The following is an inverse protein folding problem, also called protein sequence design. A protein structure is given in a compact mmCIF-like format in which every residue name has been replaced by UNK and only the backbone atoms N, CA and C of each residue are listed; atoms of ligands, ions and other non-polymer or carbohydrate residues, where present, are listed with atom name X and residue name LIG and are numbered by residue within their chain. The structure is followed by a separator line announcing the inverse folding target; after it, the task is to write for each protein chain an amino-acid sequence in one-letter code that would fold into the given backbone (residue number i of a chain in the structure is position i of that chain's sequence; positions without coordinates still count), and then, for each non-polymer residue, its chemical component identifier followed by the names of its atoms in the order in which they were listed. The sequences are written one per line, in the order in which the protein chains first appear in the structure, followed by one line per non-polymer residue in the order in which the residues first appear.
data_IF_017927764533
#
_entry.id   IF_017927764533
#
_cell.length_a   1.000
_cell.length_b   1.000
_cell.length_c   1.000
_cell.angle_alpha   90.00
_cell.angle_beta   90.00
_cell.angle_gamma   90.00
#
_symmetry.space_group_name_H-M   'P 1'
#
loop_
_entity.id
_entity.type
_entity.pdbx_description
1 polymer ?
#
# COMPACT_ATOMS: atom_id res chain seq x y z
N UNK A 1 -11.20 44.87 7.81
CA UNK A 1 -10.23 45.54 9.72
C UNK A 1 -9.17 44.95 8.98
N UNK A 2 -8.33 45.52 9.01
CA UNK A 2 -6.92 45.14 8.79
C UNK A 2 -6.64 44.42 9.94
N UNK A 3 -5.77 43.69 9.94
CA UNK A 3 -5.26 42.47 11.35
C UNK A 3 -3.75 43.89 11.68
N UNK A 4 -3.50 43.04 13.21
CA UNK A 4 -2.65 44.26 13.74
C UNK A 4 -0.97 43.27 13.21
N UNK A 5 0.20 44.53 12.77
CA UNK A 5 0.91 44.09 12.37
C UNK A 5 1.80 42.55 12.91
N UNK A 6 1.91 42.28 14.08
CA UNK A 6 2.34 41.64 14.75
C UNK A 6 1.57 39.94 14.25
N UNK A 7 0.78 39.93 14.39
CA UNK A 7 -0.40 38.47 13.98
C UNK A 7 0.29 38.49 12.21
N UNK A 8 0.51 39.34 11.01
CA UNK A 8 1.04 39.24 10.11
C UNK A 8 2.05 38.88 9.55
N UNK A 9 2.72 39.21 10.55
CA UNK A 9 4.41 38.76 10.33
C UNK A 9 4.66 36.77 10.67
N UNK A 10 3.95 36.74 11.86
CA UNK A 10 3.45 35.09 12.28
C UNK A 10 2.95 34.66 11.20
N UNK A 11 1.97 35.19 10.66
CA UNK A 11 0.65 34.65 9.83
C UNK A 11 2.25 33.76 8.37
N UNK A 12 3.01 35.26 8.13
CA UNK A 12 3.40 35.00 7.02
C UNK A 12 4.65 34.25 7.52
N UNK A 13 5.36 34.11 8.16
CA UNK A 13 6.37 33.01 8.76
C UNK A 13 6.04 31.34 9.12
N UNK A 14 4.78 31.25 8.85
CA UNK A 14 4.25 29.97 9.20
C UNK A 14 3.50 29.42 7.70
N UNK A 15 3.39 30.43 6.81
CA UNK A 15 2.92 30.21 5.60
C UNK A 15 4.30 29.70 4.70
N UNK A 16 5.20 30.63 5.04
CA UNK A 16 6.77 30.17 4.15
C UNK A 16 7.26 29.21 4.60
N UNK A 17 6.86 28.46 6.16
CA UNK A 17 7.36 27.24 6.81
C UNK A 17 6.63 26.18 5.97
N UNK A 18 5.28 26.50 5.67
CA UNK A 18 4.63 25.12 5.03
C UNK A 18 5.15 25.34 3.60
N UNK A 19 5.31 26.12 2.68
CA UNK A 19 5.61 26.65 1.89
C UNK A 19 7.41 25.65 1.41
N UNK A 20 8.09 25.79 2.03
CA UNK A 20 9.53 25.12 2.14
C UNK A 20 9.68 23.58 2.36
N UNK A 21 8.64 23.21 3.68
CA UNK A 21 8.41 21.80 4.03
C UNK A 21 7.38 21.30 2.64
N UNK A 22 6.42 22.15 2.20
CA UNK A 22 5.87 20.82 1.27
C UNK A 22 7.01 20.78 -0.15
N UNK A 23 8.12 21.98 -0.32
CA UNK A 23 8.97 21.64 -1.54
C UNK A 23 9.85 21.21 -1.26
N UNK A 24 10.69 20.61 -0.14
CA UNK A 24 11.29 19.10 0.63
C UNK A 24 10.32 18.16 0.57
N UNK A 25 9.56 17.86 0.50
CA UNK A 25 8.43 16.45 0.61
C UNK A 25 8.09 16.55 -0.55
N UNK A 26 8.15 17.37 -1.38
CA UNK A 26 8.11 17.09 -3.36
C UNK A 26 9.55 16.49 -3.75
N UNK A 27 10.45 17.01 -3.07
CA UNK A 27 11.93 17.08 -3.21
C UNK A 27 12.13 15.81 -3.38
N UNK A 28 11.91 15.09 -1.99
CA UNK A 28 11.76 13.99 -1.28
C UNK A 28 11.29 12.60 -2.42
N UNK A 29 10.03 12.94 -3.08
CA UNK A 29 8.97 12.33 -3.43
C UNK A 29 9.48 12.23 -4.90
N UNK A 30 9.96 12.85 -5.66
CA UNK A 30 11.09 13.05 -6.77
C UNK A 30 12.09 12.66 -6.80
N UNK A 31 12.73 12.55 -5.44
CA UNK A 31 14.27 11.85 -5.92
C UNK A 31 14.26 10.24 -5.59
N UNK A 32 13.12 9.77 -4.53
CA UNK A 32 12.69 8.36 -4.82
C UNK A 32 11.80 8.20 -6.12
N UNK A 33 11.71 8.62 -7.06
CA UNK A 33 11.14 8.38 -8.67
C UNK A 33 12.59 7.69 -9.16
N UNK A 34 13.42 9.23 -9.32
CA UNK A 34 14.26 8.87 -9.58
C UNK A 34 15.34 7.90 -9.61
N UNK A 35 15.64 7.44 -8.27
CA UNK A 35 16.64 6.13 -7.71
C UNK A 35 15.80 4.99 -8.12
N UNK A 36 14.42 4.71 -7.86
CA UNK A 36 14.22 3.28 -7.96
C UNK A 36 13.36 3.27 -9.80
N UNK A 37 13.54 3.93 -10.23
CA UNK A 37 13.07 3.84 -11.78
C UNK A 37 13.96 2.56 -12.51
N UNK A 38 14.82 2.50 -11.72
CA UNK A 38 15.41 1.22 -13.06
C UNK A 38 14.72 0.15 -12.53
N UNK A 39 14.29 -0.14 -10.94
CA UNK A 39 13.25 -1.47 -10.38
C UNK A 39 11.88 -1.38 -10.96
N UNK A 40 11.27 0.11 -11.30
CA UNK A 40 10.12 0.06 -11.99
C UNK A 40 10.11 -0.54 -13.34
N UNK A 41 10.77 -0.44 -14.23
CA UNK A 41 11.25 -0.49 -16.01
C UNK A 41 11.07 -2.22 -15.59
N UNK A 42 12.05 -2.43 -14.89
CA UNK A 42 12.09 -4.30 -14.78
C UNK A 42 11.02 -4.92 -14.07
N UNK A 43 10.48 -4.52 -12.92
CA UNK A 43 9.57 -5.20 -12.20
C UNK A 43 7.92 -4.87 -12.87
N UNK A 44 7.28 -3.21 -12.94
CA UNK A 44 6.59 -3.15 -13.57
C UNK A 44 5.88 -3.38 -14.86
N UNK A 45 6.70 -2.39 -15.78
CA UNK A 45 6.23 -2.31 -17.29
C UNK A 45 6.98 -3.20 -17.90
N UNK A 46 8.04 -4.23 -18.46
CA UNK A 46 8.64 -5.66 -18.34
C UNK A 46 7.67 -6.50 -18.49
N UNK A 47 6.94 -6.60 -17.03
CA UNK A 47 5.82 -7.90 -16.79
C UNK A 47 4.55 -7.80 -17.58
N UNK A 48 3.60 -8.64 -17.61
CA UNK A 48 1.87 -8.40 -17.47
C UNK A 48 1.29 -7.30 -16.77
N UNK A 49 0.79 -6.76 -17.70
CA UNK A 49 0.09 -5.49 -17.28
C UNK A 49 -1.33 -6.07 -16.28
N UNK A 50 -1.51 -6.39 -15.27
CA UNK A 50 -2.51 -5.92 -14.39
C UNK A 50 -3.11 -5.18 -13.49
N UNK A 51 -4.29 -5.04 -12.97
CA UNK A 51 -4.85 -4.05 -12.33
C UNK A 51 -4.07 -3.63 -10.72
N UNK A 52 -3.16 -4.49 -10.42
CA UNK A 52 -2.47 -3.77 -9.51
C UNK A 52 -1.15 -3.12 -10.14
N UNK A 53 -0.99 -3.31 -11.38
CA UNK A 53 0.28 -2.07 -12.52
C UNK A 53 -0.56 -1.12 -12.28
N UNK A 54 -1.95 -1.06 -12.85
CA UNK A 54 -2.89 0.06 -12.93
C UNK A 54 -2.65 0.97 -11.50
N UNK A 55 -3.11 0.05 -10.62
CA UNK A 55 -3.08 0.91 -9.28
C UNK A 55 -1.68 1.99 -8.63
N UNK A 56 -0.28 0.89 -8.96
CA UNK A 56 1.04 0.99 -9.21
C UNK A 56 1.07 2.45 -9.44
N UNK A 57 0.57 2.74 -10.85
CA UNK A 57 0.67 3.74 -12.08
C UNK A 57 -0.26 4.63 -11.41
N UNK A 58 -0.82 4.87 -11.35
CA UNK A 58 -2.31 5.88 -10.35
C UNK A 58 -1.62 6.38 -9.36
N UNK A 59 -1.29 5.60 -8.65
CA UNK A 59 -0.48 6.35 -7.14
C UNK A 59 1.03 7.02 -7.54
N UNK A 60 1.77 6.40 -8.32
CA UNK A 60 2.97 6.79 -8.50
C UNK A 60 2.95 7.99 -9.52
N UNK A 61 2.55 8.32 -10.44
CA UNK A 61 2.86 9.37 -11.14
C UNK A 61 1.45 10.54 -11.08
N UNK A 62 -0.09 9.97 -10.68
CA UNK A 62 -1.04 11.15 -10.28
C UNK A 62 -0.27 11.88 -9.06
N UNK A 63 0.20 11.01 -7.56
CA UNK A 63 0.86 12.06 -6.62
C UNK A 63 1.81 13.10 -6.98
N UNK A 64 3.13 12.62 -8.00
CA UNK A 64 3.79 14.07 -8.17
C UNK A 64 3.25 15.31 -8.77
N UNK A 65 2.15 14.93 -9.92
CA UNK A 65 1.64 15.88 -10.89
C UNK A 65 0.43 16.62 -9.63
N UNK A 66 -0.35 16.21 -8.94
CA UNK A 66 -1.50 16.75 -8.01
C UNK A 66 -0.39 17.62 -7.10
N UNK A 67 0.48 17.56 -6.70
CA UNK A 67 1.64 18.10 -5.54
C UNK A 67 2.68 18.82 -6.29
N UNK A 68 2.75 18.83 -8.22
CA UNK A 68 3.04 19.80 -8.56
C UNK A 68 2.22 21.05 -8.60
N UNK A 69 0.78 20.72 -9.38
CA UNK A 69 -0.52 21.72 -8.61
C UNK A 69 -0.35 22.54 -7.89
N UNK A 70 -0.17 21.46 -6.59
CA UNK A 70 -0.47 22.31 -5.06
C UNK A 70 0.82 23.37 -5.18
N UNK A 71 2.09 22.83 -5.19
CA UNK A 71 3.03 23.86 -5.15
C UNK A 71 2.92 25.61 -6.32
N UNK A 72 2.54 24.78 -7.06
CA UNK A 72 2.23 26.23 -8.14
C UNK A 72 1.01 26.72 -7.19
N UNK A 73 -0.03 26.23 -7.02
CA UNK A 73 -1.01 27.13 -5.82
C UNK A 73 -0.57 27.71 -4.96
N UNK A 74 0.70 27.45 -4.19
CA UNK A 74 0.83 27.85 -2.96
C UNK A 74 2.05 28.94 -3.51
N UNK A 75 2.13 29.12 -4.69
CA UNK A 75 2.93 29.98 -5.26
C UNK A 75 2.73 31.13 -6.01
N UNK A 76 2.25 30.98 -7.23
CA UNK A 76 1.47 31.54 -7.68
C UNK A 76 0.27 32.49 -7.57
N UNK A 77 0.39 34.14 -7.28
CA UNK A 77 -0.81 35.09 -7.40
C UNK A 77 -1.44 34.96 -8.44
N UNK A 78 -1.76 34.23 -9.40
CA UNK A 78 -3.11 34.17 -10.57
C UNK A 78 -3.81 33.19 -9.85
N UNK A 79 -3.35 32.45 -9.05
CA UNK A 79 -4.76 31.70 -8.35
C UNK A 79 -5.44 32.93 -7.00
N UNK A 80 -6.52 33.84 -7.61
CA UNK A 80 -7.08 34.36 -7.08
C UNK A 80 -9.05 34.14 -7.32
N UNK A 81 -8.99 34.71 -6.20
CA UNK A 81 -11.19 34.49 -6.76
C UNK A 81 -11.87 33.30 -6.40
N UNK A 82 -12.12 33.37 -7.90
CA UNK A 82 -13.12 31.85 -8.21
C UNK A 82 -12.50 30.82 -8.55
N UNK A 83 -10.82 31.25 -9.17
CA UNK A 83 -10.18 30.49 -9.51
C UNK A 83 -9.56 29.29 -8.69
N UNK A 84 -9.37 30.20 -7.33
CA UNK A 84 -8.95 29.26 -6.21
C UNK A 84 -10.39 28.64 -5.70
N UNK A 85 -11.16 28.91 -5.83
CA UNK A 85 -12.37 28.17 -5.23
C UNK A 85 -12.40 26.98 -5.78
N UNK A 86 -12.62 27.04 -7.20
CA UNK A 86 -12.77 25.88 -8.50
C UNK A 86 -11.74 24.59 -7.95
N UNK A 87 -10.47 25.27 -7.71
CA UNK A 87 -9.22 24.82 -7.57
C UNK A 87 -9.15 23.50 -6.18
N UNK A 88 -9.38 24.48 -5.29
CA UNK A 88 -9.71 23.75 -3.88
C UNK A 88 -10.44 22.53 -3.47
N UNK A 89 -11.53 22.66 -4.62
CA UNK A 89 -12.62 21.76 -4.87
C UNK A 89 -11.71 20.22 -5.13
N UNK A 90 -11.35 21.22 -6.52
CA UNK A 90 -10.78 19.90 -7.39
C UNK A 90 -9.49 19.26 -6.69
N UNK A 91 -8.88 19.64 -5.99
CA UNK A 91 -7.75 19.12 -5.15
C UNK A 91 -7.68 17.99 -4.22
N UNK A 92 -9.26 18.88 -3.13
CA UNK A 92 -9.47 17.99 -1.95
C UNK A 92 -10.42 16.73 -2.93
N UNK A 93 -10.92 16.64 -3.90
CA UNK A 93 -11.40 15.12 -4.66
C UNK A 93 -10.13 14.41 -5.14
N UNK A 94 -8.78 15.21 -5.87
CA UNK A 94 -8.25 14.10 -6.14
C UNK A 94 -7.20 13.68 -5.06
N UNK A 95 -7.05 14.45 -3.74
CA UNK A 95 -6.76 13.79 -2.46
C UNK A 95 -7.50 12.87 -2.25
N UNK A 96 -8.65 12.69 -1.87
CA UNK A 96 -9.47 11.44 -1.64
C UNK A 96 -9.56 10.57 -2.46
N UNK A 97 -9.17 10.97 -3.44
CA UNK A 97 -9.21 10.07 -4.78
C UNK A 97 -8.23 9.00 -4.60
N UNK A 98 -6.90 9.74 -4.70
CA UNK A 98 -5.34 8.91 -4.36
C UNK A 98 -5.03 8.40 -3.25
N UNK A 99 -5.75 9.16 -1.87
CA UNK A 99 -5.70 8.23 -0.61
C UNK A 99 -6.37 6.90 -0.46
N UNK A 100 -7.32 6.79 -1.91
CA UNK A 100 -8.32 5.81 -1.97
C UNK A 100 -7.61 4.69 -2.88
N UNK A 101 -7.09 5.11 -3.75
CA UNK A 101 -6.09 4.13 -4.57
C UNK A 101 -5.03 3.38 -3.71
N UNK A 102 -4.77 4.89 -2.75
CA UNK A 102 -3.53 3.94 -1.44
C UNK A 102 -4.28 2.67 -1.07
N UNK A 103 -5.02 3.01 -0.02
CA UNK A 103 -6.20 2.57 0.68
C UNK A 103 -6.26 0.85 -0.17
N UNK A 104 -6.64 1.10 -1.17
CA UNK A 104 -7.30 0.25 -1.91
C UNK A 104 -6.30 -1.23 -2.25
N UNK A 105 -4.83 -0.70 -2.65
CA UNK A 105 -3.16 -1.08 -2.96
C UNK A 105 -3.04 -2.11 -1.41
N UNK A 106 -3.51 -1.54 -0.27
CA UNK A 106 -3.02 -2.01 1.24
C UNK A 106 -3.82 -2.86 1.52
N UNK A 107 -5.48 -2.83 0.97
CA UNK A 107 -6.78 -3.72 1.42
C UNK A 107 -6.69 -5.00 0.82
N UNK A 108 -5.61 -5.06 -0.69
CA UNK A 108 -5.55 -5.85 -1.40
C UNK A 108 -4.47 -6.81 -1.07
N UNK A 109 -3.28 -6.41 -0.60
CA UNK A 109 -2.41 -7.13 0.30
C UNK A 109 -2.70 -7.77 1.12
N UNK A 110 -3.57 -7.26 2.18
CA UNK A 110 -4.14 -8.08 3.26
C UNK A 110 -4.86 -8.93 3.14
N UNK A 111 -6.29 -8.74 1.71
CA UNK A 111 -6.68 -9.84 1.58
C UNK A 111 -5.65 -11.19 1.11
N UNK A 112 -4.39 -10.61 0.58
CA UNK A 112 -3.90 -11.98 -0.15
C UNK A 112 -3.22 -12.33 1.19
N UNK A 113 -2.80 -11.50 2.03
CA UNK A 113 -1.97 -12.14 3.62
C UNK A 113 -3.05 -12.84 4.34
N UNK A 114 -4.44 -13.31 4.00
CA UNK A 114 -5.38 -13.89 4.41
C UNK A 114 -5.83 -14.69 3.80
N UNK A 115 -5.01 -15.40 2.85
CA UNK A 115 -5.64 -16.27 2.06
C UNK A 115 -6.61 -16.08 0.64
N UNK A 116 -7.07 -15.15 0.79
CA UNK A 116 -8.07 -14.63 -0.14
C UNK A 116 -9.26 -14.68 0.69
N UNK A 117 -9.69 -14.72 1.70
CA UNK A 117 -10.87 -14.66 2.07
C UNK A 117 -11.48 -13.29 2.12
N UNK A 118 -12.66 -13.33 1.48
CA UNK A 118 -13.57 -12.44 1.00
C UNK A 118 -14.68 -11.93 2.14
N UNK A 119 -14.65 -12.56 3.75
CA UNK A 119 -15.09 -11.49 4.58
C UNK A 119 -14.16 -10.70 4.87
N UNK A 120 -12.79 -10.22 4.71
CA UNK A 120 -12.05 -9.64 5.04
C UNK A 120 -11.81 -8.29 4.09
N UNK A 121 -11.72 -8.69 2.90
CA UNK A 121 -11.91 -8.16 2.01
C UNK A 121 -13.38 -7.43 1.68
N UNK A 122 -14.16 -8.01 2.23
CA UNK A 122 -16.06 -7.74 2.48
C UNK A 122 -15.95 -5.94 3.91
N UNK A 123 -15.33 -6.67 5.12
CA UNK A 123 -14.94 -5.35 6.37
C UNK A 123 -14.31 -4.99 5.35
N UNK A 124 -13.04 -5.03 4.72
CA UNK A 124 -12.08 -3.70 4.85
C UNK A 124 -12.35 -2.86 3.68
N UNK A 125 -13.22 -3.29 2.67
CA UNK A 125 -13.80 -2.24 1.55
C UNK A 125 -15.12 -1.66 2.17
N UNK A 126 -15.31 -1.93 3.19
CA UNK A 126 -16.76 -1.44 3.82
C UNK A 126 -16.56 0.33 4.44
N UNK A 127 -15.24 -0.40 5.21
CA UNK A 127 -14.32 0.96 5.54
C UNK A 127 -13.99 1.81 4.57
N UNK A 128 -13.33 1.69 3.91
CA UNK A 128 -12.77 2.30 2.41
C UNK A 128 -13.54 2.91 2.33
N UNK A 129 -14.98 2.50 1.94
CA UNK A 129 -16.11 3.37 1.21
C UNK A 129 -16.76 4.19 2.33
N UNK A 130 -17.01 3.75 3.76
CA UNK A 130 -17.19 4.75 4.20
C UNK A 130 -16.52 5.99 4.57
N UNK A 131 -14.88 5.71 4.57
CA UNK A 131 -14.03 6.55 4.66
C UNK A 131 -14.24 7.83 3.19
N UNK A 132 -14.14 7.00 1.99
CA UNK A 132 -14.73 7.96 1.04
C UNK A 132 -16.02 8.97 1.07
N UNK A 133 -16.87 8.18 1.60
CA UNK A 133 -18.35 9.30 2.00
C UNK A 133 -18.48 10.19 2.48
N UNK A 134 -17.38 9.87 3.80
CA UNK A 134 -17.40 10.79 4.67
C UNK A 134 -16.18 11.89 4.29
N UNK A 135 -15.03 11.71 3.53
CA UNK A 135 -14.51 12.41 2.56
C UNK A 135 -14.96 13.23 1.75
N UNK A 136 -15.68 12.73 0.92
CA UNK A 136 -16.54 13.62 -0.14
C UNK A 136 -17.53 14.74 0.75
N UNK A 137 -18.25 14.16 1.97
CA UNK A 137 -19.13 15.20 3.02
C UNK A 137 -18.28 16.85 3.47
N UNK A 138 -17.11 15.83 3.77
CA UNK A 138 -15.74 17.19 4.11
C UNK A 138 -14.99 18.36 2.92
N UNK A 139 -15.31 17.75 1.70
CA UNK A 139 -14.90 18.28 0.90
C UNK A 139 -16.13 19.63 0.51
N UNK A 140 -17.33 19.04 0.70
CA UNK A 140 -18.65 19.62 -0.21
C UNK A 140 -18.87 20.91 0.93
N UNK A 141 -18.41 20.85 1.98
CA UNK A 141 -18.16 21.70 3.55
C UNK A 141 -16.79 22.83 3.79
N UNK A 142 -16.12 22.32 2.17
CA UNK A 142 -14.57 22.93 2.59
C UNK A 142 -15.34 24.59 2.00
N UNK A 143 -14.23 25.12 2.22
CA UNK A 143 -14.08 26.74 1.26
C UNK A 143 -12.55 27.11 1.68
N UNK A 144 -11.98 27.74 0.45
CA UNK A 144 -10.73 28.68 0.41
C UNK A 144 -10.84 29.38 1.89
N UNK A 145 -8.89 29.29 2.40
CA UNK A 145 -8.66 30.31 3.44
C UNK A 145 -8.91 31.99 2.84
N UNK A 146 -9.50 32.70 3.20
CA UNK A 146 -9.20 34.12 3.16
C UNK A 146 -8.05 34.50 3.59
N UNK A 147 -6.73 34.69 2.53
CA UNK A 147 -5.73 35.20 3.03
C UNK A 147 -6.02 36.99 2.61
N UNK A 148 -5.07 37.82 3.41
CA UNK A 148 -4.70 38.89 2.72
C UNK A 148 -3.72 39.40 1.43
N UNK A 149 -4.31 40.54 1.10
CA UNK A 149 -4.05 40.50 -0.30
C UNK A 149 -2.26 40.85 -0.30
N UNK A 150 -1.42 40.78 0.78
CA UNK A 150 0.11 40.40 0.73
C UNK A 150 0.39 39.11 0.59
N UNK A 151 -0.18 38.25 0.99
CA UNK A 151 0.46 36.73 1.47
C UNK A 151 -0.35 35.61 -0.10
N UNK A 152 0.60 35.15 -0.79
CA UNK A 152 0.21 34.70 -2.15
C UNK A 152 -0.32 32.95 -1.44
N UNK A 153 -1.28 32.24 -1.46
CA UNK A 153 -1.52 31.15 -1.55
C UNK A 153 -2.86 30.49 -1.48
N UNK A 154 -3.47 29.35 -2.36
CA UNK A 154 -4.51 28.72 -2.30
C UNK A 154 -4.66 27.55 -1.48
N UNK A 155 -5.28 27.81 -0.07
CA UNK A 155 -4.74 26.66 0.71
C UNK A 155 -6.70 26.40 1.22
N UNK A 156 -7.03 25.22 1.15
CA UNK A 156 -8.19 24.55 1.44
C UNK A 156 -8.57 24.40 2.62
N UNK A 157 -9.53 24.79 3.67
CA UNK A 157 -9.79 24.26 5.01
C UNK A 157 -11.28 24.36 4.97
N UNK A 158 -12.32 23.71 6.08
CA UNK A 158 -13.52 23.72 6.22
C UNK A 158 -13.64 23.63 8.00
N UNK A 159 -15.36 23.51 8.19
CA UNK A 159 -15.65 23.48 9.15
C UNK A 159 -15.19 22.28 9.83
N UNK A 160 -16.12 22.02 11.05
CA UNK A 160 -16.06 20.24 11.95
C UNK A 160 -15.88 19.23 11.55
N UNK A 161 -16.40 18.99 10.03
CA UNK A 161 -16.27 17.58 9.67
C UNK A 161 -14.97 17.42 8.35
N UNK A 162 -14.67 18.68 7.77
CA UNK A 162 -12.83 18.81 7.49
C UNK A 162 -12.28 17.67 8.21
N UNK A 163 -12.27 17.66 9.47
CA UNK A 163 -11.15 17.02 9.97
C UNK A 163 -11.31 15.24 9.56
N UNK A 164 -12.18 15.23 9.29
CA UNK A 164 -13.16 13.79 8.73
C UNK A 164 -12.30 12.87 7.23
N UNK A 165 -11.56 14.23 7.09
CA UNK A 165 -10.52 13.79 5.49
C UNK A 165 -9.29 13.27 5.93
N UNK A 166 -8.81 13.90 7.35
CA UNK A 166 -7.40 12.80 7.69
C UNK A 166 -8.01 11.91 8.93
N UNK A 167 -9.35 11.91 9.65
CA UNK A 167 -9.31 11.06 10.89
C UNK A 167 -10.07 9.30 9.63
N UNK A 168 -10.85 9.56 8.80
CA UNK A 168 -10.81 8.53 8.24
C UNK A 168 -9.83 7.89 7.54
N UNK A 169 -8.91 7.97 6.82
CA UNK A 169 -7.65 7.14 6.23
C UNK A 169 -6.95 6.74 7.53
N UNK A 170 -6.73 7.37 8.46
CA UNK A 170 -5.96 6.74 9.68
C UNK A 170 -6.86 5.34 10.44
N UNK A 171 -8.38 5.52 10.33
CA UNK A 171 -9.31 4.67 10.99
C UNK A 171 -8.86 3.31 9.95
N UNK A 172 -8.77 3.59 8.51
CA UNK A 172 -8.61 2.62 7.81
C UNK A 172 -7.18 1.60 8.11
N UNK A 173 -6.30 2.77 7.99
CA UNK A 173 -4.74 2.24 8.62
C UNK A 173 -4.84 1.73 9.77
N UNK A 174 -5.40 1.61 10.80
CA UNK A 174 -5.59 0.99 12.11
C UNK A 174 -5.75 -0.40 11.98
N UNK A 175 -6.94 -0.20 10.80
CA UNK A 175 -7.41 -1.79 10.58
C UNK A 175 -6.61 -2.74 9.43
N UNK A 176 -6.49 -1.91 9.06
CA UNK A 176 -4.98 -2.60 8.04
C UNK A 176 -3.65 -3.02 8.51
N UNK A 177 -3.46 -2.18 9.70
CA UNK A 177 -2.26 -2.25 10.51
C UNK A 177 -2.38 -3.98 11.46
N UNK A 178 -3.37 -3.37 12.03
CA UNK A 178 -3.75 -4.43 13.70
C UNK A 178 -4.00 -5.57 12.39
N UNK A 179 -4.89 -6.00 11.36
CA UNK A 179 -4.87 -6.96 10.34
C UNK A 179 -3.58 -7.56 10.06
N UNK A 180 -2.59 -6.75 9.44
CA UNK A 180 -1.26 -7.38 9.38
C UNK A 180 -0.26 -8.01 10.52
N UNK A 181 -0.40 -6.89 11.84
CA UNK A 181 0.02 -7.39 12.84
C UNK A 181 -0.42 -8.69 13.93
N UNK A 182 -2.00 -8.84 13.78
CA UNK A 182 -2.58 -9.54 14.08
C UNK A 182 -1.87 -11.47 13.18
N UNK A 183 -2.15 -11.17 11.94
CA UNK A 183 -1.62 -12.07 11.07
C UNK A 183 -0.15 -12.40 11.17
N UNK A 184 0.63 -11.72 11.57
CA UNK A 184 2.49 -11.64 11.32
C UNK A 184 2.68 -12.29 12.85
N UNK A 185 1.76 -11.82 14.11
CA UNK A 185 2.16 -12.76 14.90
C UNK A 185 1.25 -13.90 15.04
N UNK A 186 0.49 -14.19 14.55
CA UNK A 186 -0.18 -15.61 14.13
C UNK A 186 0.75 -16.81 13.73
N UNK A 187 1.37 -15.88 12.40
CA UNK A 187 2.60 -16.74 11.62
C UNK A 187 3.52 -17.25 12.34
N UNK A 188 4.17 -16.28 13.49
CA UNK A 188 5.31 -16.12 14.39
C UNK A 188 5.21 -17.76 15.60
N UNK A 189 3.50 -17.47 16.23
CA UNK A 189 3.37 -18.07 16.71
C UNK A 189 3.27 -19.73 16.80
N UNK A 190 2.71 -19.74 15.60
CA UNK A 190 2.58 -21.36 15.00
C UNK A 190 3.48 -22.06 14.60
N UNK A 191 4.53 -21.26 13.99
CA UNK A 191 5.71 -21.51 13.46
C UNK A 191 6.89 -22.06 14.99
N UNK A 192 7.03 -23.11 15.23
CA UNK A 192 8.05 -23.38 16.21
C UNK A 192 9.35 -22.34 15.69
N UNK A 193 10.14 -22.66 16.62
CA UNK A 193 11.63 -22.13 16.28
C UNK A 193 12.81 -22.26 14.95
N UNK A 194 11.93 -22.96 13.72
CA UNK A 194 12.98 -23.27 13.38
C UNK A 194 12.23 -22.89 11.97
N UNK A 195 11.86 -22.12 11.15
CA UNK A 195 11.60 -21.36 10.13
C UNK A 195 12.48 -21.32 9.34
N UNK A 196 12.94 -21.00 7.85
CA UNK A 196 13.16 -20.81 6.88
C UNK A 196 13.19 -19.58 7.12
N UNK A 197 14.44 -18.71 6.97
CA UNK A 197 14.74 -17.04 7.14
C UNK A 197 14.18 -16.55 6.20
N UNK A 198 13.92 -16.34 4.79
CA UNK A 198 13.54 -15.87 3.85
C UNK A 198 12.36 -15.45 4.34
N UNK A 199 11.11 -15.88 4.50
CA UNK A 199 9.74 -15.89 4.53
C UNK A 199 9.43 -15.18 5.80
N UNK A 200 10.49 -15.25 6.99
CA UNK A 200 10.44 -14.95 8.18
C UNK A 200 10.85 -12.84 8.10
N UNK A 201 11.50 -13.31 6.96
CA UNK A 201 12.16 -11.41 6.86
C UNK A 201 11.52 -10.70 6.23
N UNK A 202 10.44 -11.62 4.73
CA UNK A 202 9.62 -10.83 3.88
C UNK A 202 8.60 -9.88 4.67
N UNK A 203 7.62 -11.21 5.56
CA UNK A 203 6.87 -10.80 6.50
C UNK A 203 7.13 -9.77 7.29
N UNK A 204 8.31 -9.44 7.95
CA UNK A 204 8.98 -8.48 8.56
C UNK A 204 8.98 -7.19 7.92
N UNK A 205 9.79 -7.19 7.00
CA UNK A 205 9.82 -5.87 6.00
C UNK A 205 8.50 -5.39 5.56
N UNK A 206 7.28 -6.43 5.06
CA UNK A 206 6.10 -6.00 4.92
C UNK A 206 5.77 -5.49 5.80
N UNK A 207 5.44 -5.28 6.92
CA UNK A 207 5.05 -4.84 8.25
C UNK A 207 6.04 -3.55 8.47
N UNK A 208 6.75 -3.55 8.38
CA UNK A 208 7.90 -1.89 8.29
C UNK A 208 6.98 -0.99 7.47
N UNK A 209 6.68 -1.59 6.67
CA UNK A 209 6.12 -0.01 5.84
C UNK A 209 4.71 0.28 6.13
N UNK A 210 3.60 -1.02 6.62
CA UNK A 210 2.00 -0.25 7.50
C UNK A 210 2.78 0.34 8.54
N UNK A 211 3.77 -0.09 9.10
CA UNK A 211 4.19 0.74 10.72
C UNK A 211 4.28 1.84 10.49
N UNK A 212 4.89 2.37 9.29
CA UNK A 212 5.34 3.19 8.91
C UNK A 212 4.17 4.50 8.27
N UNK A 213 3.62 3.66 7.91
CA UNK A 213 2.20 3.98 7.04
C UNK A 213 1.76 5.09 8.54
N UNK A 214 1.33 3.99 9.13
CA UNK A 214 0.48 4.06 10.34
C UNK A 214 1.13 5.21 11.26
N UNK A 215 2.30 5.44 11.50
CA UNK A 215 3.21 6.47 11.93
C UNK A 215 2.82 8.16 11.79
N UNK A 216 2.96 7.72 10.58
CA UNK A 216 2.84 9.08 10.02
C UNK A 216 1.50 9.54 9.89
N UNK A 217 1.03 8.83 9.20
CA UNK A 217 -0.64 9.56 9.58
C UNK A 217 -1.33 9.73 10.87
N UNK A 218 -0.56 8.97 12.26
CA UNK A 218 -1.30 9.18 13.11
C UNK A 218 -0.46 10.27 13.72
N UNK A 219 0.83 10.74 13.38
CA UNK A 219 1.32 11.66 13.33
C UNK A 219 0.77 12.96 13.01
N UNK A 220 0.20 12.75 11.68
CA UNK A 220 -0.92 14.18 11.05
C UNK A 220 -1.73 14.63 11.90
N UNK A 221 -2.60 13.15 11.96
CA UNK A 221 -3.66 13.68 13.06
C UNK A 221 -3.31 14.33 14.48
N UNK A 222 -1.96 13.99 15.06
CA UNK A 222 -1.47 14.95 16.76
C UNK A 222 -1.26 16.18 15.97
N UNK A 223 -0.86 16.04 14.57
CA UNK A 223 -0.27 17.96 14.17
C UNK A 223 -1.85 18.79 14.11
N UNK A 224 -2.31 18.01 13.42
CA UNK A 224 -4.14 18.68 13.33
C UNK A 224 -4.92 19.12 14.76
N UNK A 225 -4.80 18.21 15.55
CA UNK A 225 -5.01 18.22 16.91
C UNK A 225 -4.55 19.47 17.55
N UNK A 226 -3.21 19.45 17.78
CA UNK A 226 -2.63 20.47 18.71
C UNK A 226 -1.63 21.58 18.05
N UNK A 227 -1.86 21.19 17.04
CA UNK A 227 -1.50 22.39 16.14
C UNK A 227 -1.56 23.59 15.66
N UNK A 228 -1.32 25.02 15.78
CA UNK A 228 -2.02 25.92 15.29
C UNK A 228 -2.80 25.95 13.90
N UNK A 229 -3.69 26.74 13.44
CA UNK A 229 -4.67 26.60 12.58
C UNK A 229 -3.51 26.39 11.24
N UNK A 230 -3.06 27.57 11.13
CA UNK A 230 -1.83 27.71 10.00
C UNK A 230 -1.08 26.16 9.42
N UNK A 231 -0.78 25.71 10.37
CA UNK A 231 0.10 24.83 10.57
C UNK A 231 -0.38 23.36 10.30
N UNK A 232 -1.86 22.80 10.10
CA UNK A 232 -2.47 22.01 10.46
C UNK A 232 -2.50 21.04 8.69
N UNK A 233 -2.56 21.92 8.01
CA UNK A 233 -1.92 21.40 6.16
C UNK A 233 -0.49 21.14 6.15
N UNK A 234 0.41 21.18 7.02
CA UNK A 234 1.80 20.95 6.67
C UNK A 234 1.48 18.95 7.10
N UNK A 235 0.93 18.62 8.07
CA UNK A 235 1.17 17.58 8.15
C UNK A 235 0.54 16.52 7.09
N UNK A 236 -0.37 16.78 6.64
CA UNK A 236 -1.31 16.14 5.91
C UNK A 236 -0.73 15.53 4.14
N UNK A 237 -0.11 16.88 3.74
CA UNK A 237 0.91 16.98 2.81
C UNK A 237 1.89 15.93 2.90
N UNK A 238 2.77 15.99 3.98
CA UNK A 238 3.81 15.05 3.98
C UNK A 238 3.53 13.13 4.71
N UNK A 239 2.00 13.63 5.28
CA UNK A 239 1.92 11.90 5.35
C UNK A 239 1.07 11.20 3.70
N UNK A 240 0.63 11.86 3.03
CA UNK A 240 0.38 11.37 1.65
C UNK A 240 1.54 11.25 1.23
N UNK A 241 2.18 11.92 0.70
CA UNK A 241 3.57 11.83 0.10
C UNK A 241 4.57 10.88 0.36
N UNK A 242 4.72 10.97 1.72
CA UNK A 242 5.72 9.69 2.71
C UNK A 242 4.20 8.13 2.26
N UNK A 243 3.31 8.07 2.47
CA UNK A 243 2.44 7.10 2.32
C UNK A 243 2.45 6.75 1.17
N UNK A 244 2.49 7.21 -0.45
CA UNK A 244 2.51 7.07 -1.66
C UNK A 244 3.97 6.59 -1.61
N UNK A 245 5.57 7.30 -1.16
CA UNK A 245 6.67 6.18 -1.39
C UNK A 245 6.43 4.78 -0.85
N UNK A 246 6.27 5.01 0.45
CA UNK A 246 5.90 3.41 0.98
C UNK A 246 5.29 2.62 0.22
N UNK A 247 4.14 2.28 -0.08
CA UNK A 247 3.45 1.46 -0.72
C UNK A 247 3.91 1.63 -2.47
N UNK A 248 4.70 2.44 -3.00
CA UNK A 248 5.07 2.28 -4.23
C UNK A 248 6.80 1.13 -4.25
N UNK A 249 7.36 1.52 -2.75
CA UNK A 249 8.66 0.78 -2.25
C UNK A 249 7.98 -1.16 -2.02
N UNK A 250 7.10 -0.79 -1.39
CA UNK A 250 6.40 -1.94 -1.05
C UNK A 250 5.54 -2.82 -2.01
N UNK A 251 5.44 -2.20 -2.91
CA UNK A 251 5.15 -3.02 -4.46
C UNK A 251 6.33 -3.66 -5.18
N UNK A 252 7.52 -2.64 -5.28
CA UNK A 252 8.44 -2.91 -6.21
C UNK A 252 8.70 -3.92 -5.40
N UNK A 253 8.86 -4.26 -4.16
CA UNK A 253 9.65 -4.90 -3.41
C UNK A 253 8.79 -6.40 -2.86
N UNK A 254 8.00 -6.32 -3.40
CA UNK A 254 6.84 -7.26 -3.34
C UNK A 254 7.02 -7.80 -4.77
N UNK A 255 7.58 -7.25 -5.95
CA UNK A 255 7.79 -8.08 -7.51
C UNK A 255 9.13 -8.36 -7.77
N UNK A 256 10.44 -8.17 -6.86
CA UNK A 256 11.37 -8.11 -6.88
C UNK A 256 11.75 -9.78 -6.13
N UNK A 257 10.87 -10.33 -5.30
CA UNK A 257 10.81 -11.66 -5.04
C UNK A 257 10.00 -12.82 -6.12
N UNK A 258 8.99 -12.15 -6.84
CA UNK A 258 8.43 -13.23 -7.92
C UNK A 258 9.65 -13.36 -8.77
N UNK A 259 10.30 -12.84 -8.50
CA UNK A 259 11.58 -12.49 -10.32
C UNK A 259 12.50 -13.41 -9.66
N UNK A 260 12.75 -13.37 -8.41
CA UNK A 260 13.98 -14.87 -7.62
C UNK A 260 13.41 -15.87 -8.10
N UNK A 261 12.06 -15.79 -7.80
CA UNK A 261 11.27 -17.22 -7.73
C UNK A 261 11.18 -17.76 -8.69
N UNK A 262 11.15 -16.93 -10.03
CA UNK A 262 10.79 -17.32 -11.55
C UNK A 262 12.34 -17.76 -12.28
N UNK A 263 13.34 -17.19 -11.90
CA UNK A 263 14.73 -17.31 -12.15
C UNK A 263 15.24 -18.73 -11.50
N UNK A 264 15.23 -18.92 -10.11
CA UNK A 264 15.35 -20.20 -9.39
C UNK A 264 14.32 -21.39 -10.49
N UNK A 265 13.46 -21.45 -10.59
CA UNK A 265 12.50 -22.52 -11.31
C UNK A 265 12.74 -22.56 -12.87
N UNK A 266 13.32 -21.32 -13.29
CA UNK A 266 13.98 -21.89 -14.58
C UNK A 266 15.32 -22.62 -14.72
N UNK A 267 15.85 -22.59 -13.58
CA UNK A 267 16.98 -23.39 -13.56
C UNK A 267 17.23 -24.34 -12.90
N UNK A 268 16.18 -24.72 -12.57
CA UNK A 268 15.77 -26.40 -12.18
C UNK A 268 14.27 -26.66 -12.37
N UNK A 269 14.47 -27.03 -13.98
CA UNK A 269 13.32 -27.78 -14.56
C UNK A 269 12.80 -28.75 -14.38
N UNK A 270 12.85 -29.48 -12.93
CA UNK A 270 12.89 -31.10 -13.07
C UNK A 270 11.44 -31.37 -11.63
N UNK A 271 10.75 -30.00 -11.00
CA UNK A 271 10.09 -30.30 -9.95
C UNK A 271 8.47 -29.95 -10.22
N UNK A 272 8.29 -30.50 -11.05
CA UNK A 272 6.50 -30.11 -11.44
C UNK A 272 5.35 -31.16 -10.63
N UNK A 273 5.16 -30.43 -9.36
CA UNK A 273 4.13 -30.47 -8.09
C UNK A 273 2.70 -30.19 -8.78
N UNK A 274 2.18 -31.32 -9.54
CA UNK A 274 0.67 -31.47 -10.18
C UNK A 274 0.00 -31.15 -9.20
N UNK A 275 -1.11 -30.07 -8.99
CA UNK A 275 -1.74 -29.20 -7.44
C UNK A 275 -3.03 -29.37 -8.39
N UNK A 276 -4.38 -29.74 -7.65
CA UNK A 276 -5.27 -29.93 -8.26
C UNK A 276 -6.45 -28.67 -9.00
N UNK A 277 -6.87 -29.05 -10.03
CA UNK A 277 -6.58 -27.78 -11.01
C UNK A 277 -8.44 -27.12 -11.19
N UNK A 278 -8.94 -27.68 -10.70
CA UNK A 278 -10.64 -27.50 -11.03
C UNK A 278 -11.52 -27.01 -9.83
N UNK A 279 -11.27 -26.54 -8.77
CA UNK A 279 -11.68 -25.71 -7.86
C UNK A 279 -10.92 -24.53 -7.89
N UNK A 280 -9.82 -24.52 -8.35
CA UNK A 280 -9.04 -23.04 -7.89
C UNK A 280 -9.08 -21.98 -9.25
N UNK A 281 -9.96 -22.16 -10.34
CA UNK A 281 -9.28 -21.29 -11.79
C UNK A 281 -10.60 -20.00 -11.53
N UNK A 282 -11.42 -19.99 -10.99
CA UNK A 282 -12.85 -19.12 -10.55
C UNK A 282 -11.82 -18.29 -9.38
N UNK A 283 -11.44 -18.52 -8.58
CA UNK A 283 -10.68 -17.45 -7.22
C UNK A 283 -9.34 -16.99 -7.92
N UNK A 284 -8.91 -18.06 -9.17
CA UNK A 284 -7.57 -17.54 -9.81
C UNK A 284 -7.39 -16.57 -10.64
N UNK A 285 -8.86 -16.41 -11.55
CA UNK A 285 -9.27 -15.67 -12.56
C UNK A 285 -9.42 -14.29 -11.96
N UNK A 286 -10.55 -14.09 -11.02
CA UNK A 286 -10.11 -12.60 -10.59
C UNK A 286 -8.64 -12.01 -10.11
N UNK A 287 -8.60 -12.65 -9.01
CA UNK A 287 -7.25 -12.54 -8.11
C UNK A 287 -6.32 -12.14 -9.88
N UNK A 288 -6.14 -12.93 -10.92
CA UNK A 288 -4.80 -13.16 -12.15
C UNK A 288 -5.25 -11.77 -12.33
N UNK A 289 -6.35 -11.01 -13.07
CA UNK A 289 -6.76 -10.17 -13.74
C UNK A 289 -6.71 -8.98 -12.72
N UNK A 290 -7.17 -8.73 -11.75
CA UNK A 290 -7.14 -7.40 -10.61
C UNK A 290 -6.19 -7.24 -9.79
N UNK A 291 -4.87 -8.45 -9.30
CA UNK A 291 -4.17 -8.43 -8.34
C UNK A 291 -2.84 -8.49 -8.77
N UNK A 292 -3.21 -9.23 -10.45
CA UNK A 292 -1.55 -10.32 -10.62
C UNK A 292 -1.20 -10.85 -9.93
N UNK A 293 0.01 -11.37 -10.74
CA UNK A 293 1.19 -12.18 -9.40
C UNK A 293 0.90 -11.98 -8.06
N UNK A 294 0.90 -10.60 -7.96
CA UNK A 294 0.77 -10.45 -6.32
C UNK A 294 0.14 -11.36 -5.60
N UNK A 295 -0.78 -11.62 -5.50
CA UNK A 295 -1.35 -12.50 -4.84
C UNK A 295 -1.05 -13.91 -5.03
N UNK A 296 -0.29 -14.81 -6.11
CA UNK A 296 0.45 -15.78 -6.22
C UNK A 296 1.60 -16.05 -5.49
N UNK A 297 2.26 -14.89 -5.90
CA UNK A 297 3.67 -14.74 -5.39
C UNK A 297 3.59 -14.65 -3.76
N UNK A 298 2.73 -14.15 -2.95
CA UNK A 298 2.32 -14.42 -1.68
C UNK A 298 1.87 -15.51 -0.91
N UNK A 299 1.16 -16.25 -1.97
CA UNK A 299 0.68 -17.37 -1.43
C UNK A 299 1.58 -18.75 -1.72
N UNK A 300 2.18 -18.86 -2.88
CA UNK A 300 3.34 -19.55 -3.06
C UNK A 300 4.50 -20.08 -1.68
N UNK A 301 4.75 -18.25 -1.50
CA UNK A 301 5.78 -18.24 -0.31
C UNK A 301 5.14 -19.13 1.12
N UNK A 302 3.72 -19.04 1.21
CA UNK A 302 2.99 -19.79 2.44
C UNK A 302 3.16 -21.38 2.82
N UNK A 303 2.69 -21.54 1.04
CA UNK A 303 2.05 -23.04 1.18
C UNK A 303 3.23 -23.93 0.85
N UNK A 304 4.60 -23.32 0.63
CA UNK A 304 5.63 -24.45 0.34
C UNK A 304 6.06 -24.91 1.70
N UNK A 305 5.17 -24.65 2.82
CA UNK A 305 6.00 -25.19 4.01
C UNK A 305 5.33 -26.31 4.83
N UNK A 306 3.34 -26.17 4.41
CA UNK A 306 2.79 -27.31 4.94
C UNK A 306 2.68 -28.83 4.28
N UNK A 307 3.36 -29.07 2.95
CA UNK A 307 3.30 -30.55 2.49
C UNK A 307 4.64 -31.21 2.39
N UNK A 308 5.11 -31.33 3.64
CA UNK A 308 5.93 -32.20 4.51
C UNK A 308 5.69 -33.49 5.32
N UNK A 309 4.47 -33.68 5.24
CA UNK A 309 4.12 -34.92 5.88
C UNK A 309 4.97 -35.97 5.46
N UNK A 310 5.96 -36.18 6.32
CA UNK A 310 6.40 -37.71 5.67
C UNK A 310 4.91 -39.14 5.49
N UNK A 311 5.31 -39.56 3.99
CA UNK A 311 4.22 -40.82 4.44
C UNK A 311 5.12 -41.36 4.47
N UNK A 312 5.10 -42.19 5.28
CA UNK A 312 6.59 -43.68 5.40
C UNK A 312 5.40 -44.98 4.87
N UNK A 313 5.48 -44.97 4.08
CA UNK A 313 4.62 -45.97 2.85
C UNK A 313 5.52 -47.47 3.51
N UNK A 314 5.44 -48.23 4.36
CA UNK A 314 4.87 -49.37 4.75
C UNK A 314 4.54 -50.22 3.00
N UNK A 315 6.10 -50.71 2.56
CA UNK A 315 6.02 -51.69 1.45
C UNK A 315 5.91 -53.07 1.84
N UNK A 316 5.46 -53.42 2.66
CA UNK A 316 4.89 -55.41 2.77
C UNK A 316 4.40 -55.84 1.30
N UNK A 317 5.09 -56.20 0.38
CA UNK A 317 4.79 -57.22 -0.71
C UNK A 317 5.14 -58.92 -0.46
N UNK A 318 3.76 -59.41 -0.01
CA UNK A 318 4.14 -60.59 -0.07
C UNK A 318 3.72 -61.06 -1.24
N UNK A 319 4.56 -61.55 -2.48
CA UNK A 319 3.78 -62.30 -3.67
C UNK A 319 4.58 -63.80 -3.36
N UNK A 320 3.19 -64.57 -2.89
CA UNK A 320 3.20 -65.89 -3.45
C UNK A 320 3.20 -66.12 -4.88
N UNK A 321 4.24 -66.51 -5.95
CA UNK A 321 3.39 -67.80 -6.90
C UNK A 321 4.68 -68.32 -7.66
N UNK A 322 4.70 -69.80 -7.06
CA UNK A 322 4.99 -70.79 -8.18
C UNK A 322 6.44 -70.58 -9.37
N UNK A 323 7.45 -71.09 -9.07
CA UNK A 323 7.85 -71.95 -10.28
C UNK A 323 8.79 -72.81 -9.69
N UNK A 324 8.35 -74.25 -9.86
CA UNK A 324 9.22 -75.32 -9.94
C UNK A 324 10.18 -75.61 -11.08
N UNK A 325 11.73 -76.00 -10.84
CA UNK A 325 12.43 -76.50 -11.70
C UNK A 325 13.13 -76.99 -10.62
N UNK A 326 13.46 -78.42 -10.33
CA UNK A 326 14.22 -79.16 -10.61
C UNK A 326 16.14 -79.17 -10.54
N UNK A 327 16.84 -79.90 -10.50
CA UNK A 327 18.41 -80.34 -10.50
C UNK A 327 19.39 -80.39 -9.67
N UNK A 328 19.10 -80.57 -8.62
CA UNK A 328 20.58 -81.85 -8.52
C UNK A 328 22.00 -81.66 -7.80
N UNK A 329 21.87 -82.70 -6.52
CA UNK A 329 23.23 -83.03 -6.22
C UNK A 329 23.93 -82.76 -5.42
N UNK A 330 24.16 -82.77 -4.09
CA UNK A 330 24.91 -83.51 -3.13
C UNK A 330 26.61 -83.69 -3.42
N UNK A 331 27.55 -83.52 -1.91
CA UNK A 331 27.50 -84.02 -0.94
C UNK A 331 28.05 -82.93 0.32
#
# INVERSE_FOLDING_TARGET
MSAPPESLDTAAAHLLAAKYFQLAGYAMLIFDHLITFGDEVERIWKRKFTGATVLFALNRYLTPVQFALILDAFHNPAWEGESCTKYVSFEGFCTVALVGVCEMVMILRIYALYDCKLPILAVLSTVLVAQIIVGAYGIHNGFPVPLPPQLVGCIFTGHTLFAALWFGPLVTDVFIFSFTLWRTKAYFTRRGRGSTPTIELFVRDGVMYFMVIFSVNFLNILIYIFAVEDLKAIGASFSQLMTSVMISRLVLNLRSVGQSRDELYDTQPGMQFATNRRSRREEDTFMTRTIGDLGGELKSGFYDTDDSHWDDGQHTDTVESDQNIELSRVP
#
